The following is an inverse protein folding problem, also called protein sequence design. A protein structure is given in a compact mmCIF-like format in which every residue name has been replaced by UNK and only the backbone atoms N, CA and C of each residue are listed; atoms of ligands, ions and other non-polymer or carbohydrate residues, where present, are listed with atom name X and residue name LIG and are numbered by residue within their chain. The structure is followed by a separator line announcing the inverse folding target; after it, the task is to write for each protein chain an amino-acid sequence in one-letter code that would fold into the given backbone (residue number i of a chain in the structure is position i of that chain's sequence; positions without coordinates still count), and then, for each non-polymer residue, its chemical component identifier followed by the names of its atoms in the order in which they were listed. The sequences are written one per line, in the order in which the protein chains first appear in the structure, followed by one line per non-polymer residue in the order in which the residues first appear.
data_IF_208239028553
#
_entry.id   IF_208239028553
#
_cell.length_a   1.000
_cell.length_b   1.000
_cell.length_c   1.000
_cell.angle_alpha   90.00
_cell.angle_beta   90.00
_cell.angle_gamma   90.00
#
_symmetry.space_group_name_H-M   'P 1'
#
loop_
_entity.id
_entity.type
_entity.pdbx_description
1 polymer ?
#
# COMPACT_ATOMS: atom_id res chain seq x y z
N UNK A 1 -53.96 41.31 49.07
CA UNK A 1 -54.02 40.38 48.38
C UNK A 1 -53.03 40.66 47.10
N UNK A 2 -51.75 39.85 47.82
CA UNK A 2 -50.54 40.07 47.20
C UNK A 2 -50.23 38.68 45.88
N UNK A 3 -50.03 39.23 44.92
CA UNK A 3 -49.79 38.58 43.71
C UNK A 3 -48.47 38.28 43.48
N UNK A 4 -47.99 36.88 44.03
CA UNK A 4 -46.64 35.90 43.41
C UNK A 4 -46.43 35.56 42.50
N UNK A 5 -45.85 36.13 41.68
CA UNK A 5 -45.48 36.16 40.24
C UNK A 5 -44.26 35.07 40.51
N UNK A 6 -44.68 33.81 40.03
CA UNK A 6 -43.02 32.63 39.84
C UNK A 6 -42.75 32.42 38.66
N UNK A 7 -41.29 33.11 38.58
CA UNK A 7 -40.27 33.22 37.58
C UNK A 7 -39.84 31.93 36.88
N UNK A 8 -40.08 31.46 35.78
CA UNK A 8 -40.51 30.12 35.25
C UNK A 8 -38.30 30.50 35.02
N UNK A 9 -37.70 30.00 35.21
CA UNK A 9 -35.96 29.75 34.88
C UNK A 9 -36.21 28.79 33.73
N UNK A 10 -36.17 28.75 32.45
CA UNK A 10 -35.82 27.73 31.74
C UNK A 10 -34.38 27.80 31.24
N UNK A 11 -33.92 26.13 31.88
CA UNK A 11 -32.33 26.19 31.81
C UNK A 11 -32.20 25.70 30.30
N UNK A 12 -31.79 26.64 29.18
CA UNK A 12 -31.41 25.38 27.71
C UNK A 12 -30.00 25.39 27.99
N UNK A 13 -30.36 23.80 28.05
CA UNK A 13 -28.95 23.19 28.11
C UNK A 13 -28.50 23.24 26.39
N UNK A 14 -27.92 23.75 26.04
CA UNK A 14 -26.75 23.43 24.95
C UNK A 14 -25.96 22.17 24.90
N UNK A 15 -26.75 21.44 24.32
CA UNK A 15 -26.05 20.23 23.62
C UNK A 15 -25.03 20.66 22.85
N UNK A 16 -23.85 21.07 23.09
CA UNK A 16 -22.94 21.24 22.01
C UNK A 16 -22.60 19.59 21.06
N UNK A 17 -23.14 19.05 20.03
CA UNK A 17 -22.80 18.65 19.27
C UNK A 17 -21.26 18.66 18.71
N UNK A 18 -20.68 18.01 19.39
CA UNK A 18 -19.05 17.90 18.71
C UNK A 18 -19.44 17.30 17.53
N UNK A 19 -19.13 17.83 16.58
CA UNK A 19 -19.20 16.94 15.10
C UNK A 19 -17.95 16.17 14.80
N UNK A 20 -18.07 14.89 14.85
CA UNK A 20 -17.19 13.84 14.92
C UNK A 20 -16.23 14.38 13.55
N UNK A 21 -15.05 14.70 14.15
CA UNK A 21 -14.37 15.04 12.41
C UNK A 21 -13.99 13.44 11.91
N UNK A 22 -14.51 13.51 10.38
CA UNK A 22 -14.07 12.82 9.44
C UNK A 22 -12.73 12.19 8.78
N UNK A 23 -12.16 11.33 9.02
CA UNK A 23 -10.64 11.61 8.11
C UNK A 23 -10.92 10.41 7.15
N UNK A 24 -10.33 11.02 5.60
CA UNK A 24 -10.14 9.60 4.55
C UNK A 24 -8.63 9.16 4.95
N UNK A 25 -9.39 7.46 4.31
CA UNK A 25 -8.58 6.43 5.11
C UNK A 25 -8.29 6.01 3.79
N UNK A 26 -6.44 5.64 3.53
CA UNK A 26 -5.95 5.79 2.16
C UNK A 26 -4.38 4.57 2.81
N UNK A 27 -4.84 3.81 2.00
CA UNK A 27 -3.35 2.47 2.02
C UNK A 27 -2.58 3.18 0.97
N UNK A 28 -1.03 2.57 1.41
CA UNK A 28 -0.29 2.75 0.71
C UNK A 28 0.56 1.38 1.19
N UNK A 29 1.31 1.12 -0.28
CA UNK A 29 2.26 -0.28 -0.34
C UNK A 29 3.43 -0.04 -0.49
N UNK A 30 4.74 -0.92 0.27
CA UNK A 30 5.69 -0.48 0.50
C UNK A 30 6.63 -2.06 -0.06
N UNK A 31 6.36 -2.42 -1.29
CA UNK A 31 6.80 -3.78 -1.45
C UNK A 31 8.57 -4.13 -1.42
N UNK A 32 8.76 -5.15 -1.16
CA UNK A 32 10.11 -5.67 -1.11
C UNK A 32 10.29 -7.18 -0.95
N UNK A 33 11.14 -7.01 -1.02
CA UNK A 33 12.37 -8.75 -1.27
C UNK A 33 13.20 -8.45 -0.66
N UNK A 34 13.27 -8.77 0.91
CA UNK A 34 14.36 -8.73 1.74
C UNK A 34 14.76 -7.34 2.03
N UNK A 35 15.98 -6.63 1.56
CA UNK A 35 16.50 -5.38 2.25
C UNK A 35 15.64 -4.30 0.72
N UNK A 36 15.90 -5.25 -0.45
CA UNK A 36 15.51 -4.67 -1.64
C UNK A 36 13.98 -4.15 -2.11
N UNK A 37 13.77 -2.95 -2.75
CA UNK A 37 12.59 -2.95 -3.46
C UNK A 37 12.65 -4.31 -4.38
N UNK A 38 10.80 -4.98 -4.27
CA UNK A 38 10.45 -5.61 -5.15
C UNK A 38 10.30 -5.01 -6.65
N UNK A 39 10.45 -5.29 -7.81
CA UNK A 39 10.49 -4.80 -8.84
C UNK A 39 10.20 -6.00 -9.75
N UNK A 40 9.41 -6.15 -9.93
CA UNK A 40 8.88 -7.03 -11.57
C UNK A 40 9.57 -7.27 -12.82
N UNK A 41 9.87 -8.33 -12.94
CA UNK A 41 10.99 -8.88 -13.95
C UNK A 41 12.86 -8.28 -13.85
N UNK A 42 13.31 -7.90 -12.57
CA UNK A 42 14.21 -7.25 -12.06
C UNK A 42 14.72 -7.43 -10.93
N UNK A 43 14.01 -7.71 -9.84
CA UNK A 43 14.70 -7.86 -8.37
C UNK A 43 14.83 -9.26 -8.45
N UNK A 44 16.12 -10.12 -8.26
CA UNK A 44 16.37 -11.51 -7.75
C UNK A 44 16.45 -11.39 -6.18
N UNK A 45 15.61 -12.36 -5.63
CA UNK A 45 15.57 -12.51 -3.84
C UNK A 45 15.97 -14.07 -3.82
N UNK A 46 16.55 -14.27 -2.69
CA UNK A 46 16.13 -15.60 -2.33
C UNK A 46 15.42 -15.86 -1.27
N UNK A 47 15.23 -17.06 -1.56
CA UNK A 47 14.25 -18.03 -0.12
C UNK A 47 14.26 -18.67 0.27
N UNK A 48 13.85 -18.88 1.88
CA UNK A 48 14.51 -19.91 2.46
C UNK A 48 15.33 -20.72 2.52
N UNK A 49 15.07 -21.82 1.22
CA UNK A 49 15.89 -22.82 0.73
C UNK A 49 16.88 -22.30 -0.06
N UNK A 50 17.31 -21.49 -0.23
CA UNK A 50 18.58 -20.78 -1.15
C UNK A 50 18.37 -20.86 -2.47
N UNK A 51 16.88 -21.00 -2.70
CA UNK A 51 16.62 -20.67 -3.98
C UNK A 51 16.36 -19.65 -4.62
N UNK A 52 16.90 -19.24 -5.89
CA UNK A 52 16.94 -17.57 -6.18
C UNK A 52 14.94 -17.14 -7.56
N UNK A 53 14.83 -16.82 -6.86
CA UNK A 53 12.98 -16.58 -7.32
C UNK A 53 13.67 -14.93 -7.90
N UNK A 54 12.55 -14.94 -9.03
CA UNK A 54 12.57 -13.15 -9.77
C UNK A 54 10.59 -13.27 -10.25
N UNK A 55 10.04 -12.19 -9.54
CA UNK A 55 8.50 -12.23 -9.92
C UNK A 55 8.36 -11.71 -11.07
N UNK A 56 7.06 -12.28 -12.14
CA UNK A 56 6.99 -11.49 -13.12
C UNK A 56 5.30 -10.98 -13.32
N UNK A 57 4.87 -11.46 -12.19
CA UNK A 57 3.69 -10.51 -11.21
C UNK A 57 3.31 -11.12 -9.67
N UNK A 58 2.81 -9.98 -9.13
CA UNK A 58 2.35 -10.56 -8.19
C UNK A 58 1.05 -9.49 -7.71
N UNK A 59 -0.25 -9.91 -7.89
CA UNK A 59 -1.19 -9.17 -7.02
C UNK A 59 -2.09 -10.13 -6.55
N UNK A 60 -3.29 -9.33 -5.80
CA UNK A 60 -3.71 -9.60 -4.79
C UNK A 60 -4.92 -8.77 -4.03
N UNK A 61 -5.87 -9.69 -3.70
CA UNK A 61 -7.12 -8.89 -2.91
C UNK A 61 -7.27 -8.74 -1.34
N UNK A 62 -7.53 -7.74 -0.89
CA UNK A 62 -7.60 -7.01 0.54
C UNK A 62 -9.24 -6.96 0.68
N UNK A 63 -9.27 -7.21 1.77
CA UNK A 63 -11.21 -7.38 2.14
C UNK A 63 -11.85 -6.82 3.42
N UNK A 64 -12.15 -6.39 3.39
CA UNK A 64 -13.17 -6.90 5.18
C UNK A 64 -12.03 -5.82 6.12
N UNK A 65 -11.94 -4.66 5.89
CA UNK A 65 -10.94 -3.86 6.14
C UNK A 65 -11.19 -3.25 7.80
N UNK A 66 -10.98 -3.50 8.96
CA UNK A 66 -11.35 -3.15 10.46
C UNK A 66 -10.08 -2.80 11.02
N UNK A 67 -10.24 -1.25 11.26
CA UNK A 67 -9.37 -0.10 12.33
C UNK A 67 -9.27 -0.25 13.59
N UNK A 68 -8.19 -1.14 14.31
CA UNK A 68 -8.48 -1.07 15.57
C UNK A 68 -7.94 0.36 16.44
N UNK A 69 -8.86 0.79 17.08
CA UNK A 69 -9.06 1.94 17.86
C UNK A 69 -7.83 1.83 19.31
N UNK A 70 -7.72 3.12 19.85
CA UNK A 70 -6.94 3.35 21.33
C UNK A 70 -8.01 2.69 22.58
N UNK A 71 -9.43 2.71 22.29
CA UNK A 71 -10.20 2.00 23.24
C UNK A 71 -10.23 0.44 23.33
N UNK A 72 -9.46 0.04 22.10
CA UNK A 72 -9.52 -1.31 22.18
C UNK A 72 -10.80 -1.69 21.05
N UNK A 73 -11.73 -0.76 20.86
CA UNK A 73 -12.92 -1.01 19.62
C UNK A 73 -12.30 -1.26 18.56
N UNK A 74 -13.39 -1.93 17.55
CA UNK A 74 -13.09 -1.55 16.04
C UNK A 74 -13.98 -1.11 15.02
N UNK A 75 -13.24 -0.49 14.28
CA UNK A 75 -14.06 0.22 12.80
C UNK A 75 -14.20 -0.10 11.76
N UNK A 76 -14.82 -1.00 11.76
CA UNK A 76 -14.94 -1.64 10.08
C UNK A 76 -15.63 -0.84 9.23
N UNK A 77 -14.71 -0.67 8.07
CA UNK A 77 -14.98 -0.22 6.75
C UNK A 77 -15.51 -1.20 5.90
N UNK A 78 -16.82 -0.70 5.88
CA UNK A 78 -17.69 -2.15 5.01
C UNK A 78 -17.64 -2.05 3.83
N UNK A 79 -17.65 -3.12 2.65
CA UNK A 79 -17.82 -3.24 1.40
C UNK A 79 -16.92 -2.19 0.37
N UNK A 80 -15.47 -2.76 1.54
CA UNK A 80 -14.40 -1.60 0.99
C UNK A 80 -13.38 -2.78 0.38
N UNK A 81 -12.86 -2.87 -0.93
CA UNK A 81 -11.99 -3.75 -1.97
C UNK A 81 -10.54 -3.53 -2.23
N UNK A 82 -9.44 -3.57 -2.02
CA UNK A 82 -8.32 -3.50 -3.01
C UNK A 82 -7.64 -4.28 -3.69
N UNK A 83 -7.13 -4.14 -4.98
CA UNK A 83 -6.39 -4.63 -5.65
C UNK A 83 -5.08 -4.55 -5.33
N UNK A 84 -4.08 -4.90 -4.75
CA UNK A 84 -2.74 -5.20 -4.68
C UNK A 84 -2.06 -5.61 -5.75
N UNK A 85 -1.23 -4.80 -6.59
CA UNK A 85 -0.57 -4.73 -7.76
C UNK A 85 0.78 -4.26 -7.73
N UNK A 86 1.59 -4.97 -7.66
CA UNK A 86 3.12 -4.85 -7.89
C UNK A 86 3.74 -4.16 -8.94
N UNK A 87 2.98 -4.71 -9.87
CA UNK A 87 3.15 -3.88 -11.25
C UNK A 87 3.21 -2.18 -11.10
N UNK A 88 2.12 -1.75 -10.23
CA UNK A 88 1.86 -0.18 -9.91
C UNK A 88 2.24 0.11 -7.74
N UNK A 89 3.91 -0.09 -7.83
CA UNK A 89 4.19 -0.31 -6.39
C UNK A 89 4.12 1.44 -5.75
N UNK A 90 3.38 2.56 -6.18
CA UNK A 90 3.09 3.94 -6.03
C UNK A 90 1.64 3.78 -5.76
N UNK A 91 0.38 2.86 -6.04
CA UNK A 91 -0.73 3.32 -5.88
C UNK A 91 -1.54 3.47 -4.65
N UNK A 92 -2.25 4.22 -4.29
CA UNK A 92 -3.24 4.42 -2.81
C UNK A 92 -4.07 3.79 -3.09
N UNK A 93 -4.84 3.99 -2.65
CA UNK A 93 -6.23 2.92 -2.11
C UNK A 93 -6.58 3.43 -1.06
N UNK A 94 -7.88 4.54 -1.57
CA UNK A 94 -8.94 5.38 -1.26
C UNK A 94 -10.02 4.46 -0.34
N UNK A 95 -10.23 4.29 0.79
CA UNK A 95 -11.35 3.74 1.10
C UNK A 95 -12.35 4.64 1.78
N UNK A 96 -12.33 5.54 1.14
CA UNK A 96 -13.36 6.83 1.79
C UNK A 96 -13.34 7.15 3.49
N UNK A 97 -14.12 7.70 3.86
CA UNK A 97 -14.31 8.77 5.05
C UNK A 97 -14.53 7.70 6.18
N UNK A 98 -13.72 7.73 7.12
CA UNK A 98 -13.62 6.97 8.53
C UNK A 98 -13.88 8.33 9.74
N UNK A 99 -14.65 7.88 10.94
CA UNK A 99 -14.11 8.05 11.99
C UNK A 99 -13.46 8.09 13.25
N UNK A 100 -12.18 7.69 12.45
CA UNK A 100 -10.95 7.55 13.49
C UNK A 100 -10.05 8.80 12.93
N UNK A 101 -9.02 9.22 14.13
CA UNK A 101 -8.30 10.21 14.33
C UNK A 101 -6.82 9.16 14.41
N UNK A 102 -6.93 8.18 14.59
CA UNK A 102 -5.98 7.03 14.80
C UNK A 102 -6.14 5.46 14.72
N UNK A 103 -5.39 4.84 13.58
CA UNK A 103 -5.52 3.62 13.72
C UNK A 103 -4.02 3.05 14.61
N UNK A 104 -4.62 2.16 15.53
CA UNK A 104 -3.73 1.26 16.87
C UNK A 104 -3.62 -0.29 15.98
N UNK A 105 -4.06 -0.36 15.07
CA UNK A 105 -3.53 -1.82 14.11
C UNK A 105 -4.66 -1.84 13.52
N UNK A 106 -4.66 -3.36 12.32
CA UNK A 106 -5.62 -3.61 11.62
C UNK A 106 -6.37 -5.04 11.24
N UNK A 107 -7.21 -5.26 11.44
CA UNK A 107 -7.86 -6.59 11.18
C UNK A 107 -8.02 -6.41 9.51
N UNK A 108 -7.65 -7.19 8.92
CA UNK A 108 -7.64 -6.86 7.09
C UNK A 108 -7.83 -9.08 6.84
N UNK A 109 -8.73 -8.88 5.63
CA UNK A 109 -8.48 -10.01 4.95
C UNK A 109 -8.31 -10.36 3.31
N UNK A 110 -7.15 -11.04 3.26
CA UNK A 110 -6.94 -11.97 2.20
C UNK A 110 -7.46 -12.73 1.57
N UNK A 111 -7.81 -11.83 0.00
CA UNK A 111 -8.91 -12.54 -0.72
C UNK A 111 -10.59 -11.80 -1.20
N UNK A 112 -11.63 -12.70 -1.49
CA UNK A 112 -12.41 -11.82 -1.46
C UNK A 112 -13.56 -12.88 -0.87
N UNK A 113 -14.62 -12.41 0.18
CA UNK A 113 -15.40 -12.98 1.18
C UNK A 113 -16.28 -13.83 0.43
N UNK A 114 -16.80 -15.27 0.58
CA UNK A 114 -17.10 -15.99 0.53
C UNK A 114 -18.85 -15.34 -0.42
N UNK A 115 -19.67 -14.74 0.20
CA UNK A 115 -20.57 -13.64 -0.22
C UNK A 115 -20.63 -12.97 -1.58
N UNK A 116 -19.25 -12.62 -2.13
CA UNK A 116 -19.25 -12.15 -3.21
C UNK A 116 -18.18 -12.86 -3.89
N UNK A 117 -17.76 -13.91 -3.41
CA UNK A 117 -16.55 -14.28 -4.36
C UNK A 117 -16.66 -14.90 -5.52
N UNK A 118 -18.02 -15.63 -5.70
CA UNK A 118 -18.70 -16.26 -6.96
C UNK A 118 -19.69 -15.54 -8.06
N UNK A 119 -19.93 -14.21 -7.71
CA UNK A 119 -20.38 -13.10 -8.22
C UNK A 119 -20.11 -12.51 -9.76
N UNK A 120 -20.55 -12.16 -10.70
CA UNK A 120 -20.45 -11.70 -11.92
C UNK A 120 -19.41 -10.74 -11.65
N UNK A 121 -18.12 -10.43 -11.86
CA UNK A 121 -16.95 -9.54 -12.24
C UNK A 121 -17.73 -8.44 -13.51
N UNK A 122 -18.65 -8.31 -14.05
CA UNK A 122 -18.92 -7.39 -15.11
C UNK A 122 -20.39 -6.58 -14.22
N UNK A 123 -20.67 -7.15 -13.57
CA UNK A 123 -21.90 -6.51 -12.45
C UNK A 123 -20.67 -4.85 -11.44
N UNK A 124 -20.10 -5.17 -11.23
CA UNK A 124 -18.94 -4.26 -10.56
C UNK A 124 -18.99 -3.14 -11.96
N UNK A 125 -18.67 -1.68 -11.44
CA UNK A 125 -18.22 -0.30 -12.41
C UNK A 125 -17.15 -0.29 -12.76
N UNK A 126 -17.02 -0.23 -13.99
CA UNK A 126 -15.44 0.41 -14.42
C UNK A 126 -14.78 1.15 -13.45
N UNK A 127 -13.44 0.47 -13.25
CA UNK A 127 -12.27 0.85 -12.01
C UNK A 127 -12.83 0.06 -10.73
N UNK A 128 -13.41 -0.44 -10.35
CA UNK A 128 -13.81 -1.19 -9.17
C UNK A 128 -12.87 -2.53 -9.02
N UNK A 129 -12.36 -2.72 -8.11
CA UNK A 129 -11.34 -3.70 -7.96
C UNK A 129 -11.74 -4.79 -8.14
N UNK A 130 -12.94 -5.20 -8.13
CA UNK A 130 -13.69 -6.76 -8.60
C UNK A 130 -14.23 -6.53 -9.48
N UNK A 131 -14.07 -5.99 -10.36
CA UNK A 131 -14.58 -5.57 -11.87
C UNK A 131 -13.42 -6.23 -12.45
N UNK A 132 -13.39 -6.48 -14.13
CA UNK A 132 -13.08 -7.80 -14.72
C UNK A 132 -11.51 -6.71 -14.83
N UNK A 133 -10.22 -7.64 -14.22
CA UNK A 133 -8.76 -7.12 -14.79
C UNK A 133 -8.41 -7.45 -16.28
N UNK A 134 -7.13 -7.09 -16.44
CA UNK A 134 -6.38 -7.91 -17.34
C UNK A 134 -4.73 -7.52 -16.92
N UNK A 135 -4.19 -8.36 -16.63
CA UNK A 135 -4.55 -10.29 -16.64
C UNK A 135 -5.68 -10.03 -15.74
N UNK A 136 -6.74 -11.35 -16.24
CA UNK A 136 -7.73 -11.59 -15.08
C UNK A 136 -7.88 -12.10 -14.04
N UNK A 137 -7.90 -11.61 -12.77
CA UNK A 137 -8.16 -12.34 -11.24
C UNK A 137 -9.43 -13.12 -11.51
N UNK A 138 -10.41 -13.21 -12.14
CA UNK A 138 -11.61 -13.91 -11.89
C UNK A 138 -11.48 -15.40 -12.94
N UNK A 139 -11.47 -16.58 -12.50
CA UNK A 139 -11.40 -17.93 -13.07
C UNK A 139 -12.87 -18.48 -13.02
N UNK A 140 -13.82 -17.49 -13.27
CA UNK A 140 -15.34 -18.38 -13.50
C UNK A 140 -16.14 -18.35 -12.31
N UNK A 141 -17.33 -18.39 -12.12
CA UNK A 141 -17.93 -18.24 -11.09
C UNK A 141 -18.07 -20.02 -10.21
N UNK A 142 -17.41 -20.93 -10.54
CA UNK A 142 -17.47 -22.22 -9.64
C UNK A 142 -16.37 -21.81 -9.20
N UNK A 143 -15.06 -21.38 -9.96
CA UNK A 143 -13.60 -20.97 -8.80
C UNK A 143 -13.73 -19.56 -8.32
N UNK A 144 -14.51 -18.58 -8.65
CA UNK A 144 -14.51 -17.13 -8.25
C UNK A 144 -13.23 -16.48 -8.46
N UNK A 145 -12.92 -15.39 -7.40
CA UNK A 145 -11.84 -14.49 -8.09
C UNK A 145 -10.28 -15.31 -7.24
N UNK A 146 -9.51 -15.07 -7.68
CA UNK A 146 -7.70 -15.54 -7.41
C UNK A 146 -7.29 -14.50 -6.60
N UNK A 147 -7.86 -14.89 -5.02
CA UNK A 147 -7.20 -14.32 -3.66
C UNK A 147 -5.77 -13.63 -4.19
N UNK A 148 -4.80 -14.23 -4.63
CA UNK A 148 -3.62 -13.81 -5.12
C UNK A 148 -3.30 -14.42 -6.22
N UNK A 149 -2.50 -13.58 -6.82
CA UNK A 149 -1.79 -14.74 -7.98
C UNK A 149 -0.35 -13.74 -8.37
N UNK A 150 0.61 -15.33 -7.97
CA UNK A 150 2.27 -15.07 -7.62
C UNK A 150 2.68 -15.79 -8.99
N UNK A 151 3.69 -15.09 -10.00
CA UNK A 151 3.79 -15.83 -11.08
C UNK A 151 5.47 -15.22 -11.52
N UNK A 152 6.12 -16.25 -11.67
CA UNK A 152 7.68 -15.70 -11.85
C UNK A 152 8.48 -17.16 -12.33
N UNK A 153 9.84 -16.99 -11.92
CA UNK A 153 10.70 -17.67 -12.58
C UNK A 153 11.84 -17.88 -11.13
N UNK A 154 12.30 -19.39 -11.20
CA UNK A 154 13.04 -20.04 -9.94
C UNK A 154 14.19 -20.84 -10.47
N UNK A 155 15.24 -20.19 -9.70
CA UNK A 155 16.69 -21.07 -10.12
C UNK A 155 16.77 -22.58 -9.25
N UNK A 156 15.74 -23.58 -10.48
CA UNK A 156 16.60 -24.81 -10.31
C UNK A 156 18.02 -25.49 -10.49
N UNK A 157 18.24 -25.10 -11.33
CA UNK A 157 19.94 -25.63 -11.78
C UNK A 157 21.00 -25.29 -10.97
N UNK A 158 20.63 -24.25 -9.63
CA UNK A 158 21.35 -23.45 -8.91
C UNK A 158 22.47 -22.40 -9.51
N UNK A 159 22.16 -22.49 -10.86
CA UNK A 159 23.63 -21.47 -11.40
C UNK A 159 23.20 -20.00 -11.05
N UNK A 160 22.41 -19.71 -10.04
CA UNK A 160 21.84 -18.01 -9.73
C UNK A 160 20.99 -17.65 -10.42
N UNK A 161 20.66 -17.82 -11.76
CA UNK A 161 19.52 -17.29 -12.84
C UNK A 161 18.26 -18.39 -12.79
N UNK A 162 17.57 -17.24 -12.25
CA UNK A 162 16.11 -18.24 -12.13
C UNK A 162 15.10 -18.24 -13.88
N UNK A 163 15.13 -19.53 -14.47
CA UNK A 163 15.16 -19.91 -15.67
C UNK A 163 13.38 -20.90 -15.27
N UNK A 164 13.33 -21.38 -14.25
CA UNK A 164 12.06 -22.20 -14.27
C UNK A 164 10.54 -21.14 -13.90
N UNK A 165 9.93 -21.18 -15.08
CA UNK A 165 8.40 -20.49 -14.73
C UNK A 165 7.38 -21.25 -13.78
N UNK A 166 6.67 -20.81 -12.72
CA UNK A 166 6.12 -20.95 -12.00
C UNK A 166 4.65 -20.18 -11.89
N UNK A 167 3.60 -20.59 -11.37
CA UNK A 167 2.15 -19.68 -11.52
C UNK A 167 1.43 -20.30 -10.41
N UNK A 168 1.51 -19.63 -9.05
CA UNK A 168 0.38 -19.87 -8.09
C UNK A 168 -0.68 -19.34 -8.16
N UNK A 169 -1.68 -19.80 -8.40
CA UNK A 169 -2.94 -18.87 -8.50
C UNK A 169 -3.78 -19.44 -7.52
N UNK A 170 -3.94 -18.38 -6.19
CA UNK A 170 -4.61 -19.05 -5.26
C UNK A 170 -6.14 -18.34 -5.08
N UNK A 171 -6.89 -19.53 -5.21
CA UNK A 171 -8.50 -18.99 -5.58
C UNK A 171 -9.28 -20.60 -4.64
N UNK A 172 -10.55 -20.07 -4.27
CA UNK A 172 -11.32 -20.79 -3.49
C UNK A 172 -11.42 -20.60 -2.31
N UNK A 173 -12.33 -20.12 -1.58
CA UNK A 173 -13.11 -20.05 -0.32
C UNK A 173 -12.23 -20.06 0.98
N UNK A 174 -12.12 -21.42 1.02
CA UNK A 174 -11.16 -22.50 1.67
C UNK A 174 -9.66 -21.19 2.43
N UNK A 175 -9.11 -20.52 1.03
CA UNK A 175 -7.96 -19.73 1.02
C UNK A 175 -7.91 -18.33 1.77
N UNK A 176 -9.41 -17.49 2.19
CA UNK A 176 -9.51 -16.66 2.79
C UNK A 176 -8.98 -16.56 3.98
N UNK A 177 -7.98 -15.93 4.37
CA UNK A 177 -7.51 -15.58 5.46
C UNK A 177 -7.58 -14.11 6.19
N UNK A 178 -7.94 -14.12 7.17
CA UNK A 178 -7.72 -13.27 8.33
C UNK A 178 -6.09 -12.75 8.75
N UNK A 179 -6.13 -11.43 8.72
CA UNK A 179 -4.23 -11.08 9.00
C UNK A 179 -4.45 -9.66 10.13
N UNK A 180 -4.16 -9.93 11.00
CA UNK A 180 -3.93 -9.18 12.34
C UNK A 180 -2.85 -8.58 12.04
N UNK A 181 -2.80 -6.99 12.27
CA UNK A 181 -1.52 -6.25 12.05
C UNK A 181 -1.40 -5.15 14.07
N UNK A 182 -0.26 -5.08 14.07
CA UNK A 182 -0.30 -4.52 15.02
C UNK A 182 0.63 -3.32 14.77
N UNK A 183 0.12 -1.83 14.79
CA UNK A 183 0.90 -0.56 14.12
C UNK A 183 0.17 0.36 14.95
N UNK A 184 0.83 1.93 14.38
CA UNK A 184 0.08 2.64 14.95
C UNK A 184 0.09 4.01 13.79
N UNK A 185 -0.86 4.28 13.27
CA UNK A 185 -0.86 5.97 12.61
C UNK A 185 -2.06 6.78 13.04
N UNK A 186 -1.52 7.88 12.82
CA UNK A 186 -2.03 9.20 13.08
C UNK A 186 -3.07 9.41 11.76
N UNK A 187 -4.59 10.47 11.97
CA UNK A 187 -4.69 11.42 11.10
C UNK A 187 -3.97 12.80 10.78
N UNK A 188 -3.66 13.34 9.73
CA UNK A 188 -2.80 14.24 9.48
C UNK A 188 -3.91 15.13 8.39
N UNK A 189 -3.95 16.48 8.51
CA UNK A 189 -4.85 16.78 7.79
C UNK A 189 -6.12 16.68 7.12
N UNK A 190 -6.58 15.66 7.79
CA UNK A 190 -8.14 14.95 7.48
C UNK A 190 -7.86 13.75 6.68
N UNK A 191 -6.45 13.09 6.75
CA UNK A 191 -6.41 11.89 6.23
C UNK A 191 -5.55 10.95 7.29
N UNK A 192 -6.12 9.85 7.22
CA UNK A 192 -5.63 8.95 7.57
C UNK A 192 -4.76 7.83 7.00
N UNK A 193 -3.16 7.88 6.84
CA UNK A 193 -2.51 7.43 6.12
C UNK A 193 -1.84 5.73 6.60
N UNK A 194 -2.01 4.62 6.13
CA UNK A 194 -1.94 3.56 6.76
C UNK A 194 -1.23 2.76 5.76
N UNK A 195 0.01 2.75 6.09
CA UNK A 195 1.10 2.28 4.94
C UNK A 195 1.73 0.64 5.63
N UNK A 196 1.46 0.05 4.90
CA UNK A 196 1.76 -1.38 4.71
C UNK A 196 2.80 -1.91 4.09
N UNK A 197 4.05 -2.55 4.65
CA UNK A 197 4.95 -3.08 3.87
C UNK A 197 5.16 -4.18 3.30
N UNK A 198 4.97 -5.19 2.13
CA UNK A 198 4.92 -6.22 1.92
C UNK A 198 6.39 -7.20 1.29
N UNK A 199 6.49 -7.78 2.59
CA UNK A 199 7.62 -8.86 2.10
C UNK A 199 7.61 -9.48 1.53
N UNK A 200 8.07 -9.78 0.28
CA UNK A 200 7.77 -11.06 -0.85
C UNK A 200 8.20 -12.60 -0.60
N UNK A 201 9.21 -12.11 -0.21
CA UNK A 201 10.38 -13.34 0.58
C UNK A 201 9.46 -14.37 1.55
N UNK A 202 9.05 -13.85 2.57
CA UNK A 202 7.72 -14.38 3.44
C UNK A 202 6.86 -15.65 2.91
N UNK A 203 6.10 -15.52 2.07
CA UNK A 203 5.49 -16.23 1.10
C UNK A 203 5.87 -17.59 0.43
N UNK A 204 7.34 -17.67 0.24
CA UNK A 204 7.52 -18.66 0.01
C UNK A 204 7.96 -19.74 1.08
N UNK A 205 8.52 -19.32 2.26
CA UNK A 205 8.41 -20.17 3.16
C UNK A 205 7.87 -21.38 3.53
N UNK A 206 8.88 -22.43 3.54
CA UNK A 206 8.60 -23.98 3.31
C UNK A 206 7.55 -24.91 2.25
N UNK A 207 8.07 -23.69 0.67
CA UNK A 207 8.03 -23.98 -0.52
C UNK A 207 8.78 -24.55 -0.80
N UNK A 208 9.08 -25.89 -1.38
CA UNK A 208 10.28 -26.47 -2.24
C UNK A 208 10.59 -25.61 -3.24
N UNK A 209 9.76 -25.20 -4.10
CA UNK A 209 9.82 -24.70 -5.59
C UNK A 209 10.81 -25.94 -6.45
N UNK A 210 9.60 -27.31 -6.64
CA UNK A 210 10.74 -28.11 -7.21
C UNK A 210 8.93 -28.86 -7.37
N UNK A 211 8.93 -29.94 -8.41
CA UNK A 211 7.61 -30.47 -9.19
C UNK A 211 6.91 -30.20 -10.03
N UNK A 212 5.89 -30.02 -10.30
CA UNK A 212 5.06 -29.49 -10.66
C UNK A 212 4.67 -27.72 -10.41
N UNK A 213 5.16 -26.71 -10.68
CA UNK A 213 5.11 -25.37 -10.40
C UNK A 213 3.67 -24.54 -10.68
N UNK A 214 3.02 -25.22 -11.65
CA UNK A 214 1.95 -24.94 -12.33
C UNK A 214 0.65 -25.00 -11.55
N UNK A 215 0.07 -24.48 -10.33
CA UNK A 215 -0.99 -24.46 -9.35
C UNK A 215 -1.89 -24.01 -9.21
N UNK A 216 -3.43 -24.12 -9.37
CA UNK A 216 -4.24 -23.43 -9.35
C UNK A 216 -5.15 -24.20 -8.14
N UNK A 217 -5.87 -23.29 -7.52
CA UNK A 217 -6.70 -23.16 -6.27
C UNK A 217 -6.67 -23.75 -5.00
N UNK A 218 -7.23 -24.59 -4.22
CA UNK A 218 -6.76 -24.79 -3.02
C UNK A 218 -5.46 -25.99 -2.51
N UNK A 219 -4.97 -26.00 -3.60
CA UNK A 219 -3.40 -27.26 -3.47
C UNK A 219 -2.61 -27.26 -2.39
N UNK A 220 -2.12 -27.60 -1.94
CA UNK A 220 -1.00 -27.87 -0.90
C UNK A 220 0.25 -26.46 -0.80
N UNK A 221 0.52 -26.30 -1.80
CA UNK A 221 1.13 -25.33 -1.94
C UNK A 221 0.56 -23.78 -1.98
N UNK A 222 -0.49 -23.61 -2.67
CA UNK A 222 -1.37 -22.57 -2.35
C UNK A 222 -1.76 -22.03 -0.96
N UNK A 223 -2.18 -23.50 -0.49
CA UNK A 223 -2.59 -23.10 1.32
C UNK A 223 -1.03 -22.59 2.06
N UNK A 224 -0.08 -23.28 1.54
CA UNK A 224 1.29 -22.65 2.41
C UNK A 224 1.03 -21.05 2.10
N UNK A 225 1.14 -20.79 1.24
CA UNK A 225 1.35 -19.82 0.39
C UNK A 225 0.60 -18.76 1.05
N UNK A 226 -0.67 -19.14 1.60
CA UNK A 226 -1.60 -18.40 1.73
C UNK A 226 -1.83 -17.95 3.35
N UNK A 227 -1.64 -19.33 3.97
CA UNK A 227 -0.80 -19.33 5.34
C UNK A 227 0.56 -18.38 5.95
N UNK A 228 1.15 -18.39 4.87
CA UNK A 228 2.22 -17.57 5.28
C UNK A 228 2.34 -15.97 4.46
N UNK A 229 1.18 -15.61 3.57
CA UNK A 229 0.58 -14.65 3.74
C UNK A 229 0.00 -14.00 4.82
N UNK A 230 -0.26 -15.11 5.90
CA UNK A 230 -1.39 -14.54 6.61
C UNK A 230 -0.24 -14.25 8.48
N UNK A 231 0.31 -15.26 8.19
CA UNK A 231 1.45 -15.25 9.19
C UNK A 231 2.79 -15.60 9.70
N UNK A 232 3.45 -14.75 8.54
CA UNK A 232 4.96 -14.83 8.23
C UNK A 232 5.55 -13.68 7.90
N UNK A 233 4.64 -12.25 8.71
CA UNK A 233 5.40 -11.02 8.66
C UNK A 233 5.45 -10.57 6.98
N UNK A 234 4.41 -11.21 6.10
CA UNK A 234 4.01 -10.82 4.67
C UNK A 234 3.76 -9.12 4.37
N UNK A 235 2.67 -8.76 5.58
CA UNK A 235 1.99 -7.32 5.69
C UNK A 235 2.60 -7.13 7.08
N UNK A 236 3.30 -6.21 7.17
CA UNK A 236 3.59 -5.76 8.16
C UNK A 236 2.65 -3.78 7.90
N UNK A 237 2.20 -3.62 9.38
CA UNK A 237 2.19 -1.72 9.67
C UNK A 237 2.70 -1.48 9.95
N UNK A 238 3.48 -0.20 9.82
CA UNK A 238 4.70 0.84 10.25
C UNK A 238 4.51 0.72 11.68
N UNK A 239 5.14 0.98 12.84
CA UNK A 239 5.35 0.95 13.85
C UNK A 239 5.43 2.39 14.19
N UNK A 240 4.98 3.39 14.01
CA UNK A 240 5.71 4.74 14.45
C UNK A 240 6.22 4.76 15.85
N UNK A 241 7.33 4.68 15.92
CA UNK A 241 8.32 5.12 16.96
C UNK A 241 8.43 6.69 16.83
N UNK A 242 8.11 7.35 18.04
CA UNK A 242 8.08 8.59 17.90
C UNK A 242 9.21 9.60 17.28
N UNK A 243 10.40 8.81 16.92
CA UNK A 243 11.77 9.05 16.16
C UNK A 243 11.15 9.54 14.49
N UNK A 244 10.05 8.96 14.27
CA UNK A 244 9.41 8.81 12.82
C UNK A 244 8.91 10.66 12.69
N UNK A 245 8.16 10.41 13.41
CA UNK A 245 7.69 12.31 13.38
C UNK A 245 8.45 13.22 13.57
N UNK A 246 9.45 12.83 14.22
CA UNK A 246 10.13 14.41 14.77
C UNK A 246 10.84 13.57 13.45
N UNK A 247 11.32 13.34 12.16
CA UNK A 247 12.00 13.15 11.40
C UNK A 247 11.32 14.00 10.00
N UNK A 248 9.96 13.44 9.80
CA UNK A 248 9.42 13.79 8.72
C UNK A 248 9.00 15.11 8.39
N UNK A 249 8.49 15.75 10.02
CA UNK A 249 8.63 17.49 10.22
C UNK A 249 9.65 18.29 10.35
N UNK A 250 10.96 17.53 10.16
CA UNK A 250 12.24 18.64 10.45
C UNK A 250 12.93 18.20 9.07
N UNK A 251 12.78 17.27 7.94
CA UNK A 251 12.70 17.10 6.53
C UNK A 251 12.73 18.44 6.09
N UNK A 252 13.84 19.28 5.70
CA UNK A 252 13.90 20.45 4.67
C UNK A 252 14.01 19.97 3.19
N UNK A 253 12.62 19.47 3.01
CA UNK A 253 12.62 19.53 1.28
C UNK A 253 11.38 20.26 0.49
N UNK A 254 11.77 21.38 -0.29
CA UNK A 254 10.83 22.28 -0.82
C UNK A 254 11.57 22.38 -2.37
N UNK A 255 11.02 22.88 -3.16
CA UNK A 255 11.26 23.36 -4.81
C UNK A 255 10.61 24.61 -4.83
N UNK A 256 11.10 25.69 -4.93
CA UNK A 256 10.92 26.95 -4.82
C UNK A 256 11.80 27.69 -6.19
N UNK A 257 10.50 28.23 -7.50
CA UNK A 257 9.69 28.51 -7.27
C UNK A 257 9.05 27.33 -7.69
N UNK A 258 7.81 27.41 -7.07
CA UNK A 258 6.43 26.47 -7.12
C UNK A 258 4.93 27.28 -7.12
N UNK A 259 4.32 26.89 -8.08
CA UNK A 259 4.74 27.31 -9.48
C UNK A 259 5.62 27.44 -10.31
N UNK A 260 6.05 26.72 -11.56
CA UNK A 260 7.15 27.13 -12.63
C UNK A 260 7.04 26.67 -13.66
N UNK A 261 7.51 27.60 -14.90
CA UNK A 261 7.45 27.66 -16.18
C UNK A 261 8.73 26.87 -16.81
N UNK A 262 9.96 27.47 -16.38
CA UNK A 262 10.77 26.77 -17.09
C UNK A 262 11.68 25.51 -15.93
N UNK A 263 12.21 26.34 -15.09
CA UNK A 263 12.59 25.58 -13.74
C UNK A 263 12.23 25.69 -12.52
N UNK A 264 13.02 24.95 -11.49
CA UNK A 264 12.84 25.32 -10.04
C UNK A 264 14.13 24.57 -9.62
N UNK A 265 14.27 25.08 -7.65
CA UNK A 265 15.82 24.84 -7.19
C UNK A 265 14.92 23.61 -6.10
N UNK A 266 15.06 22.24 -6.21
CA UNK A 266 14.74 21.60 -5.01
C UNK A 266 15.61 21.68 -4.33
N UNK A 267 15.51 21.98 -2.86
CA UNK A 267 16.22 21.95 -1.32
C UNK A 267 16.01 20.79 -0.70
N UNK A 268 17.10 20.06 -0.71
CA UNK A 268 16.69 19.02 0.68
C UNK A 268 17.65 19.22 1.32
N UNK A 269 17.53 18.22 3.03
CA UNK A 269 18.31 18.10 3.74
C UNK A 269 17.67 16.57 4.62
N UNK A 270 18.29 15.47 4.31
CA UNK A 270 17.73 14.23 4.56
C UNK A 270 18.44 13.45 5.46
N UNK A 271 18.07 12.47 6.30
CA UNK A 271 18.43 11.81 6.81
C UNK A 271 19.33 10.69 6.45
N UNK A 272 20.27 10.88 5.41
CA UNK A 272 20.63 9.51 4.77
C UNK A 272 22.20 9.20 4.93
N UNK A 273 23.17 8.13 4.76
CA UNK A 273 23.65 7.73 5.05
C UNK A 273 24.55 7.53 3.65
N UNK A 274 23.58 6.97 2.94
CA UNK A 274 23.65 6.33 1.77
C UNK A 274 23.63 7.36 0.00
N UNK A 275 23.54 7.36 -0.41
CA UNK A 275 23.77 8.09 -1.88
C UNK A 275 22.02 8.00 -2.32
N UNK A 276 21.38 9.13 -2.63
CA UNK A 276 19.63 8.90 -2.80
C UNK A 276 19.65 9.04 -3.96
N UNK A 277 18.18 8.76 -4.13
CA UNK A 277 17.48 8.48 -5.84
C UNK A 277 16.72 9.12 -5.50
N UNK A 278 16.35 10.01 -6.64
CA UNK A 278 14.94 11.15 -6.83
C UNK A 278 14.53 10.49 -7.58
N UNK A 279 13.29 10.30 -7.68
CA UNK A 279 12.31 9.56 -8.44
C UNK A 279 11.02 10.90 -8.51
N UNK A 280 10.56 11.37 -9.85
CA UNK A 280 9.88 12.34 -9.93
C UNK A 280 8.25 11.41 -10.96
N UNK A 281 7.23 11.59 -10.52
CA UNK A 281 6.16 11.09 -11.38
C UNK A 281 5.36 11.63 -11.75
N UNK A 282 4.41 11.55 -12.87
CA UNK A 282 3.05 12.69 -13.27
C UNK A 282 2.16 11.60 -12.03
N UNK A 283 0.99 12.50 -12.84
CA UNK A 283 -0.06 12.74 -11.98
C UNK A 283 -0.69 10.86 -12.22
N UNK A 284 -0.73 10.62 -12.93
CA UNK A 284 -0.68 8.86 -13.61
C UNK A 284 0.07 7.95 -12.44
N UNK A 285 0.73 8.16 -11.95
CA UNK A 285 2.25 7.70 -10.82
C UNK A 285 3.30 7.14 -12.32
N UNK A 286 3.52 7.41 -13.36
CA UNK A 286 4.29 7.05 -14.49
C UNK A 286 5.60 7.95 -14.15
N UNK A 287 6.60 7.04 -13.63
CA UNK A 287 8.07 7.64 -13.20
C UNK A 287 8.62 8.74 -15.24
N UNK A 288 8.94 9.54 -14.70
CA UNK A 288 9.19 10.73 -15.74
C UNK A 288 10.91 11.05 -15.47
N UNK A 289 10.89 11.14 -14.58
CA UNK A 289 12.43 10.97 -14.73
C UNK A 289 13.25 10.59 -13.10
N UNK A 290 14.63 9.77 -13.56
CA UNK A 290 14.75 9.75 -12.05
C UNK A 290 16.56 10.45 -11.86
N UNK A 291 16.78 10.53 -10.99
CA UNK A 291 18.28 11.38 -10.77
C UNK A 291 18.79 10.23 -9.38
N UNK A 292 19.49 9.53 -9.83
CA UNK A 292 20.21 8.92 -8.74
C UNK A 292 22.32 9.79 -7.96
N UNK A 293 22.79 9.07 -7.60
CA UNK A 293 23.65 9.82 -6.70
C UNK A 293 24.04 10.88 -6.00
N UNK A 294 22.78 11.53 -5.41
CA UNK A 294 22.32 12.40 -5.08
C UNK A 294 22.96 12.83 -3.23
N UNK A 295 23.69 13.52 -2.82
CA UNK A 295 24.70 13.60 -1.48
C UNK A 295 22.66 13.70 -0.48
N UNK A 296 23.21 13.24 1.07
CA UNK A 296 22.34 13.70 1.93
C UNK A 296 21.66 14.93 2.09
N UNK A 297 22.61 15.73 1.37
CA UNK A 297 21.92 17.29 1.50
C UNK A 297 22.44 18.06 0.36
N UNK A 298 21.95 19.12 -0.37
CA UNK A 298 21.96 19.69 -1.40
C UNK A 298 20.78 20.33 -1.97
N UNK A 299 21.05 21.35 -2.71
CA UNK A 299 19.98 21.65 -3.96
C UNK A 299 20.26 21.22 -5.39
N UNK A 300 18.88 20.64 -6.19
CA UNK A 300 19.06 20.24 -7.41
C UNK A 300 17.88 21.06 -8.48
N UNK A 301 18.42 21.45 -9.52
CA UNK A 301 18.29 22.31 -10.46
C UNK A 301 17.70 21.09 -11.35
N UNK A 302 15.87 21.70 -10.80
CA UNK A 302 15.14 20.29 -11.86
C UNK A 302 14.75 21.11 -13.24
N UNK A 303 14.64 21.19 -14.11
CA UNK A 303 14.61 22.00 -15.80
C UNK A 303 13.22 21.16 -15.99
N UNK A 304 11.92 21.73 -16.38
CA UNK A 304 10.67 21.24 -16.82
C UNK A 304 11.18 20.25 -18.68
N UNK A 305 12.18 20.98 -19.27
CA UNK A 305 12.33 20.16 -20.40
C UNK A 305 11.27 19.89 -21.20
N UNK A 306 10.70 18.57 -21.61
CA UNK A 306 9.54 18.39 -22.24
C UNK A 306 8.36 18.01 -21.63
N UNK A 307 8.29 17.67 -20.46
CA UNK A 307 7.19 17.83 -19.61
C UNK A 307 6.40 18.83 -20.20
N UNK A 308 4.83 18.14 -19.83
CA UNK A 308 3.78 18.77 -19.99
C UNK A 308 3.47 19.57 -18.49
N UNK A 309 2.86 21.25 -18.80
CA UNK A 309 2.17 21.60 -18.21
C UNK A 309 1.19 20.29 -16.76
N UNK A 310 1.33 20.57 -15.69
CA UNK A 310 0.45 19.35 -14.75
C UNK A 310 1.02 19.34 -13.38
N UNK A 311 0.77 18.54 -12.17
CA UNK A 311 1.25 18.64 -11.13
C UNK A 311 1.40 17.12 -11.57
N UNK A 312 3.01 17.18 -10.37
CA UNK A 312 4.00 16.46 -10.46
C UNK A 312 4.58 15.85 -9.43
N UNK A 313 4.86 14.30 -8.49
CA UNK A 313 5.31 14.27 -7.23
C UNK A 313 6.74 13.78 -7.51
N UNK A 314 7.26 14.39 -6.55
CA UNK A 314 8.81 14.15 -6.36
C UNK A 314 9.35 13.06 -4.96
N UNK A 315 10.07 12.67 -4.85
CA UNK A 315 10.37 11.46 -3.72
C UNK A 315 12.04 10.88 -3.89
N UNK A 316 12.51 11.52 -2.56
CA UNK A 316 13.94 10.56 -2.31
C UNK A 316 13.95 9.36 -1.85
N UNK A 317 14.58 8.71 -2.12
CA UNK A 317 15.06 7.14 -1.83
C UNK A 317 16.15 7.41 -1.40
N UNK A 318 16.59 6.25 -0.03
CA UNK A 318 17.77 5.60 0.01
C UNK A 318 17.79 4.08 0.18
N UNK A 319 18.77 3.31 -0.59
CA UNK A 319 18.25 2.04 -0.72
C UNK A 319 16.73 1.48 -0.73
N UNK A 320 16.45 1.99 -2.17
CA UNK A 320 14.66 1.75 -1.90
C UNK A 320 13.92 2.60 -1.39
N UNK A 321 14.42 2.75 0.43
CA UNK A 321 13.60 3.20 1.35
C UNK A 321 12.71 4.62 1.19
N UNK A 322 11.73 4.89 1.09
CA UNK A 322 11.30 6.23 0.72
C UNK A 322 11.55 7.00 2.29
N UNK A 323 12.25 8.20 2.16
CA UNK A 323 12.64 9.77 2.94
C UNK A 323 11.78 10.74 2.85
N UNK A 324 11.34 11.00 1.75
CA UNK A 324 10.88 12.27 1.56
C UNK A 324 10.08 12.31 0.58
N UNK A 325 8.59 13.06 0.61
CA UNK A 325 8.21 12.90 -0.90
C UNK A 325 7.16 14.37 -1.00
N UNK A 326 7.32 15.29 -2.04
CA UNK A 326 6.65 16.44 -2.39
C UNK A 326 6.37 16.21 -3.95
N UNK A 327 5.59 17.81 -4.07
CA UNK A 327 4.83 17.66 -5.51
C UNK A 327 5.15 19.50 -5.75
N UNK A 328 5.55 19.46 -7.71
CA UNK A 328 5.67 20.60 -7.62
C UNK A 328 4.74 20.67 -8.94
N UNK A 329 3.99 22.09 -9.25
CA UNK A 329 3.22 22.35 -10.52
C UNK A 329 4.07 22.84 -11.52
N UNK A 330 4.15 22.38 -12.65
CA UNK A 330 4.56 23.05 -13.87
C UNK A 330 3.65 23.94 -14.42
N UNK A 331 3.24 25.20 -14.80
CA UNK A 331 2.38 25.72 -15.45
C UNK A 331 2.97 27.20 -16.26
N UNK A 332 2.70 27.31 -17.31
CA UNK A 332 2.79 28.73 -18.35
C UNK A 332 2.58 29.93 -17.21
#
# INVERSE_FOLDING_TARGET
MKRLSTLLLALIFALSAFAQTTNQVVFSFNHKAGADPMVLDQTVFTIWNNKKVKLTRAEFYISEVEIHLADNTTLPLTDQYMLVNAANPGAEHDLGQCAADAAHGLTLHLGVPQSVNHNDPAAWPAGHPLAPQNPTMHWGWTSGYRFMAIEGLVDNNNDGVPETSFEFHNLGDALYKTVELTGMEEAQNGVLRLHLTLEYVQLFKNIAMTGNLIQHGSVTINNTMMTNAATQNFLTMATVTATHEVLVNSLKVSASPNPFSTETLIQYDLPAADALTMVVTNSLGQTVRTLGGLPASGSLRFEKGDLPNGIYQYAFYENGGLLARKQFIIRE
#
